data_IF_147100406875
#
_entry.id   IF_147100406875
#
_cell.length_a   1.000
_cell.length_b   1.000
_cell.length_c   1.000
_cell.angle_alpha   90.00
_cell.angle_beta   90.00
_cell.angle_gamma   90.00
#
_symmetry.space_group_name_H-M   'P 1'
#
loop_
_entity.id
_entity.type
_entity.pdbx_description
1 polymer ?
#
# COMPACT_ATOMS: atom_id res chain seq x y z
N UNK A 1 -23.95 4.56 -18.44
CA UNK A 1 -24.57 4.97 -17.52
C UNK A 1 -25.82 4.06 -17.23
N UNK A 2 -26.99 3.74 -18.43
CA UNK A 2 -27.92 3.22 -18.10
C UNK A 2 -28.57 1.96 -17.55
N UNK A 3 -27.24 0.55 -17.64
CA UNK A 3 -27.04 -0.37 -16.84
C UNK A 3 -26.79 -0.42 -15.22
N UNK A 4 -25.69 1.02 -14.87
CA UNK A 4 -25.16 0.98 -13.50
C UNK A 4 -26.31 1.89 -12.57
N UNK A 5 -27.54 2.45 -13.63
CA UNK A 5 -28.20 3.47 -12.55
C UNK A 5 -27.14 5.08 -12.27
N UNK A 6 -25.75 5.44 -12.99
CA UNK A 6 -25.06 6.13 -12.65
C UNK A 6 -25.36 7.52 -13.12
N UNK A 7 -25.29 8.63 -11.89
CA UNK A 7 -26.19 9.82 -11.90
C UNK A 7 -25.49 10.78 -12.22
N UNK A 8 -23.70 10.41 -11.22
CA UNK A 8 -22.76 11.57 -11.42
C UNK A 8 -21.82 10.51 -11.29
N UNK A 9 -20.37 11.25 -12.14
CA UNK A 9 -19.74 10.92 -12.49
C UNK A 9 -18.51 11.51 -12.06
N UNK A 10 -16.91 10.98 -11.19
CA UNK A 10 -16.04 11.77 -11.15
C UNK A 10 -14.70 11.04 -12.05
N UNK A 11 -14.27 11.92 -12.62
CA UNK A 11 -12.41 12.05 -13.43
C UNK A 11 -11.78 13.15 -12.93
N UNK A 12 -10.32 12.62 -13.68
CA UNK A 12 -9.12 13.23 -13.09
C UNK A 12 -9.47 13.88 -14.70
N UNK A 13 -8.55 14.95 -15.21
CA UNK A 13 -8.53 16.05 -16.31
C UNK A 13 -7.72 14.79 -17.57
N UNK A 14 -7.18 13.97 -17.24
CA UNK A 14 -6.30 13.34 -18.02
C UNK A 14 -7.38 11.81 -18.11
N UNK A 15 -8.36 11.55 -17.90
CA UNK A 15 -8.71 10.78 -17.77
C UNK A 15 -8.80 10.19 -19.18
N UNK A 16 -8.96 8.86 -20.25
CA UNK A 16 -9.48 7.92 -21.51
C UNK A 16 -10.05 7.09 -21.23
N UNK A 17 -10.83 6.81 -22.09
CA UNK A 17 -11.73 5.69 -22.16
C UNK A 17 -12.01 5.20 -23.30
N UNK A 18 -12.65 3.85 -23.67
CA UNK A 18 -12.75 3.09 -24.60
C UNK A 18 -11.88 2.18 -25.29
N UNK A 19 -12.12 2.54 -26.47
CA UNK A 19 -11.36 1.31 -27.41
C UNK A 19 -9.79 2.45 -27.72
N UNK A 20 -8.82 1.90 -27.36
CA UNK A 20 -7.69 2.37 -27.55
C UNK A 20 -6.95 3.95 -27.25
N UNK A 21 -7.83 3.67 -25.99
CA UNK A 21 -8.41 5.32 -25.26
C UNK A 21 -8.34 6.38 -25.96
N UNK A 22 -9.54 6.20 -26.77
CA UNK A 22 -9.83 7.35 -28.03
C UNK A 22 -11.11 8.45 -27.11
N UNK A 23 -11.62 7.92 -26.44
CA UNK A 23 -12.25 8.66 -25.46
C UNK A 23 -11.80 9.79 -24.39
N UNK A 24 -11.93 10.93 -24.52
CA UNK A 24 -11.31 11.68 -23.37
C UNK A 24 -12.38 12.59 -22.63
N UNK A 25 -12.16 13.81 -21.98
CA UNK A 25 -12.94 14.26 -21.16
C UNK A 25 -14.28 15.41 -21.70
N UNK A 26 -13.99 15.38 -22.86
CA UNK A 26 -14.91 16.04 -24.12
C UNK A 26 -16.03 15.57 -24.18
N UNK A 27 -15.62 14.15 -24.53
CA UNK A 27 -16.40 12.90 -25.18
C UNK A 27 -17.64 12.64 -24.08
N UNK A 28 -16.43 12.56 -22.85
CA UNK A 28 -17.30 12.03 -21.40
C UNK A 28 -18.14 12.80 -21.51
N UNK A 29 -17.74 14.33 -21.20
CA UNK A 29 -18.58 15.31 -20.78
C UNK A 29 -20.74 15.59 -22.06
N UNK A 30 -20.12 15.40 -22.47
CA UNK A 30 -21.15 15.40 -23.96
C UNK A 30 -22.07 13.80 -23.38
N UNK A 31 -21.32 12.75 -23.22
CA UNK A 31 -22.21 11.42 -23.32
C UNK A 31 -23.05 11.46 -21.72
N UNK A 32 -22.33 12.41 -20.94
CA UNK A 32 -23.11 12.71 -19.69
C UNK A 32 -24.60 13.55 -19.82
N UNK A 33 -24.47 14.66 -20.44
CA UNK A 33 -25.41 15.59 -21.04
C UNK A 33 -26.39 14.77 -21.61
N UNK A 34 -26.28 14.21 -22.85
CA UNK A 34 -27.23 13.20 -23.15
C UNK A 34 -27.78 12.06 -22.69
N UNK A 35 -27.33 11.33 -21.69
CA UNK A 35 -27.48 10.58 -20.09
C UNK A 35 -27.99 11.47 -19.02
N UNK A 36 -28.42 12.79 -19.27
CA UNK A 36 -28.95 13.25 -17.69
C UNK A 36 -28.26 13.13 -16.78
N UNK A 37 -26.73 12.84 -16.70
CA UNK A 37 -25.57 12.70 -15.63
C UNK A 37 -25.02 13.85 -15.48
N UNK A 38 -24.51 13.89 -14.51
CA UNK A 38 -23.62 14.88 -13.93
C UNK A 38 -22.23 14.51 -13.49
N UNK A 39 -21.39 15.28 -14.59
CA UNK A 39 -19.53 15.63 -14.66
C UNK A 39 -18.32 16.24 -14.02
N UNK A 40 -18.18 15.66 -12.17
CA UNK A 40 -17.19 15.94 -12.09
C UNK A 40 -15.86 16.23 -12.37
N UNK A 41 -15.21 17.20 -12.96
CA UNK A 41 -13.91 16.99 -12.94
C UNK A 41 -12.76 17.59 -12.44
N UNK A 42 -11.91 16.49 -11.51
CA UNK A 42 -11.50 16.36 -10.28
C UNK A 42 -9.87 17.43 -10.97
N UNK A 43 -9.47 18.48 -10.21
CA UNK A 43 -8.46 19.31 -10.98
C UNK A 43 -7.56 18.31 -10.27
N UNK A 44 -6.24 18.49 -10.72
CA UNK A 44 -5.01 17.67 -10.27
C UNK A 44 -4.36 18.25 -9.23
N UNK A 45 -4.39 16.98 -8.44
CA UNK A 45 -3.66 17.46 -6.80
C UNK A 45 -1.96 17.86 -7.56
N UNK A 46 -1.56 18.32 -7.01
CA UNK A 46 0.24 18.94 -6.84
C UNK A 46 0.69 18.81 -5.69
N UNK A 47 2.25 18.57 -5.49
CA UNK A 47 3.45 18.62 -4.53
C UNK A 47 4.21 19.52 -4.67
N UNK A 48 4.51 21.17 -4.82
CA UNK A 48 5.45 21.75 -5.69
C UNK A 48 5.00 21.42 -6.89
N UNK A 49 6.06 22.35 -8.06
CA UNK A 49 5.42 22.01 -9.60
C UNK A 49 4.69 20.65 -9.97
N UNK A 50 5.12 19.46 -9.31
CA UNK A 50 5.12 18.06 -10.22
C UNK A 50 3.41 17.82 -9.55
N UNK A 51 2.70 17.40 -10.32
CA UNK A 51 1.51 16.79 -10.45
C UNK A 51 1.43 15.02 -9.46
N UNK A 52 0.95 14.73 -8.57
CA UNK A 52 1.01 14.16 -8.01
C UNK A 52 0.23 13.02 -8.86
N UNK A 53 0.68 11.08 -9.14
CA UNK A 53 0.11 10.18 -9.70
C UNK A 53 0.13 8.82 -9.24
N UNK A 54 -0.51 8.27 -9.28
CA UNK A 54 -0.19 6.78 -9.01
C UNK A 54 1.22 6.26 -9.59
N UNK A 55 1.77 6.35 -10.41
CA UNK A 55 3.06 6.70 -10.95
C UNK A 55 3.96 6.86 -10.05
N UNK A 56 3.95 7.91 -9.84
CA UNK A 56 5.23 8.71 -8.93
C UNK A 56 4.96 8.09 -7.69
N UNK A 57 3.80 7.95 -7.29
CA UNK A 57 3.51 7.11 -5.57
C UNK A 57 4.54 5.76 -5.99
N UNK A 58 3.79 5.23 -6.73
CA UNK A 58 4.48 3.77 -6.77
C UNK A 58 6.25 3.86 -6.95
N UNK A 59 6.71 4.73 -7.54
CA UNK A 59 8.12 4.97 -7.70
C UNK A 59 9.03 5.19 -6.56
N UNK A 60 8.34 6.31 -6.10
CA UNK A 60 8.35 6.29 -3.83
C UNK A 60 8.50 5.01 -3.39
N UNK A 61 7.38 4.16 -3.37
CA UNK A 61 7.61 3.30 -2.45
C UNK A 61 8.60 2.38 -2.80
N UNK A 62 8.73 2.00 -3.90
CA UNK A 62 9.76 0.94 -4.99
C UNK A 62 10.93 1.49 -4.44
N UNK A 63 11.21 2.89 -4.81
CA UNK A 63 12.55 3.37 -3.89
C UNK A 63 12.55 3.21 -2.47
N UNK A 64 11.67 3.23 -1.51
CA UNK A 64 11.99 3.10 -0.13
C UNK A 64 11.34 4.38 0.82
N UNK A 65 11.51 5.86 -0.47
CA UNK A 65 11.09 7.14 -0.07
C UNK A 65 10.03 7.03 0.69
N UNK A 66 9.41 6.56 1.20
CA UNK A 66 7.95 6.57 1.99
C UNK A 66 7.97 7.74 2.42
N UNK A 67 8.52 8.47 3.38
CA UNK A 67 8.12 9.92 3.62
C UNK A 67 7.35 10.80 2.57
N UNK A 68 7.93 10.65 1.10
CA UNK A 68 7.73 11.02 -0.30
C UNK A 68 6.00 10.51 -0.57
N UNK A 69 6.02 9.17 -0.36
CA UNK A 69 5.09 8.37 -0.80
C UNK A 69 3.25 8.42 0.19
N UNK A 70 4.01 9.01 1.46
CA UNK A 70 3.34 9.24 2.59
C UNK A 70 2.61 10.49 2.01
N UNK A 71 3.20 11.64 1.95
CA UNK A 71 3.38 12.97 1.59
C UNK A 71 1.98 12.82 0.31
N UNK A 72 3.00 12.82 -0.87
CA UNK A 72 2.03 12.23 -2.04
C UNK A 72 0.29 11.28 -2.23
N UNK A 73 0.03 10.66 -0.92
CA UNK A 73 -0.89 9.83 -1.33
C UNK A 73 -2.16 10.57 0.50
N UNK A 74 -1.45 11.26 1.20
CA UNK A 74 -2.19 12.18 2.45
C UNK A 74 -2.59 11.17 3.27
N UNK A 75 -2.08 10.33 3.06
CA UNK A 75 -2.02 9.70 4.36
C UNK A 75 -0.69 8.34 4.24
N UNK A 76 -0.63 7.83 6.08
CA UNK A 76 0.46 6.69 5.69
C UNK A 76 0.30 5.52 4.64
N UNK A 77 1.05 4.92 3.83
CA UNK A 77 1.47 4.11 3.12
C UNK A 77 1.34 3.04 3.66
N UNK A 78 1.01 1.64 3.69
CA UNK A 78 0.74 0.12 4.31
C UNK A 78 -0.28 -0.65 3.61
N UNK A 79 -0.51 -2.14 4.44
CA UNK A 79 -0.81 -2.69 4.08
C UNK A 79 -1.90 -3.25 5.48
N UNK A 80 -2.99 -4.52 4.71
CA UNK A 80 -3.93 -4.61 5.99
C UNK A 80 -3.77 -6.19 5.32
N UNK A 81 -3.00 -7.14 5.78
CA UNK A 81 -2.81 -8.80 5.69
C UNK A 81 -3.13 -9.22 6.51
N UNK A 82 -3.78 -10.64 6.34
CA UNK A 82 -3.81 -12.04 7.41
C UNK A 82 -2.34 -12.24 7.96
N UNK A 83 -2.00 -12.28 9.70
CA UNK A 83 -1.03 -12.72 10.33
C UNK A 83 -1.20 -14.35 9.90
N UNK A 84 0.10 -15.08 9.49
CA UNK A 84 0.78 -15.91 9.27
C UNK A 84 1.13 -16.35 9.97
N UNK A 85 1.78 -17.83 9.90
CA UNK A 85 2.88 -18.25 11.03
C UNK A 85 4.18 -18.21 10.20
N UNK A 86 5.09 -17.68 10.88
CA UNK A 86 6.34 -17.65 10.62
C UNK A 86 7.03 -19.16 10.85
N UNK A 87 8.34 -19.36 10.51
CA UNK A 87 9.30 -19.83 11.13
C UNK A 87 9.85 -19.90 12.79
N UNK A 88 8.64 -18.81 13.37
CA UNK A 88 9.13 -19.37 14.70
C UNK A 88 10.54 -18.62 15.29
N UNK A 89 11.20 -18.24 14.70
CA UNK A 89 12.85 -18.28 15.05
C UNK A 89 12.58 -16.72 15.57
N UNK A 90 12.26 -16.08 15.86
CA UNK A 90 12.09 -14.92 17.10
C UNK A 90 11.50 -15.43 18.26
N UNK A 91 10.64 -16.42 18.46
CA UNK A 91 9.60 -16.22 19.78
C UNK A 91 11.01 -17.35 20.36
N UNK A 92 11.88 -17.70 20.16
CA UNK A 92 12.83 -18.37 21.21
C UNK A 92 13.98 -17.16 22.05
N UNK A 93 13.90 -15.96 21.12
CA UNK A 93 14.67 -14.83 21.47
C UNK A 93 13.89 -13.63 22.17
N UNK A 94 12.45 -14.16 22.50
CA UNK A 94 11.66 -13.15 23.49
C UNK A 94 11.09 -11.79 22.59
N UNK A 95 11.07 -12.34 21.19
CA UNK A 95 10.87 -10.96 20.19
C UNK A 95 9.78 -11.35 19.14
N UNK A 96 8.66 -11.87 19.58
CA UNK A 96 7.58 -12.51 18.64
C UNK A 96 7.54 -11.40 17.86
N UNK A 97 7.63 -11.84 16.56
CA UNK A 97 7.17 -10.75 15.14
C UNK A 97 5.93 -11.65 14.41
N UNK A 98 4.95 -10.47 13.72
CA UNK A 98 3.72 -10.89 12.75
C UNK A 98 4.69 -11.31 11.48
N UNK A 99 4.00 -12.15 11.01
CA UNK A 99 4.24 -12.27 9.34
C UNK A 99 3.12 -11.94 8.57
N UNK A 100 3.40 -11.73 7.63
CA UNK A 100 2.44 -10.99 6.61
C UNK A 100 2.68 -11.20 5.08
N UNK A 101 2.18 -12.58 4.77
CA UNK A 101 2.79 -12.37 2.86
C UNK A 101 1.78 -11.37 2.21
N UNK A 102 2.63 -10.80 1.11
CA UNK A 102 2.60 -9.52 0.27
C UNK A 102 2.38 -10.24 -0.93
N UNK A 103 0.96 -10.06 -1.47
CA UNK A 103 0.38 -10.71 -2.60
C UNK A 103 1.00 -10.11 -3.79
N UNK A 104 1.21 -11.56 -4.80
CA UNK A 104 1.34 -10.62 -6.08
C UNK A 104 0.35 -9.89 -6.67
N UNK A 105 1.29 -8.80 -7.37
CA UNK A 105 0.72 -7.65 -8.14
C UNK A 105 0.46 -6.44 -6.89
N UNK A 106 0.90 -7.01 -5.71
CA UNK A 106 0.92 -5.64 -4.92
C UNK A 106 2.06 -4.34 -4.88
N UNK A 107 1.96 -2.81 -5.03
CA UNK A 107 3.20 -2.82 -4.95
C UNK A 107 3.96 -2.72 -4.02
N UNK A 108 5.55 -3.38 -3.77
CA UNK A 108 6.57 -4.14 -3.38
C UNK A 108 7.10 -2.20 -2.64
N UNK A 109 7.34 -2.28 -1.29
CA UNK A 109 8.07 -1.41 -1.09
C UNK A 109 9.87 -1.64 -1.44
N UNK A 110 10.64 -0.60 -1.51
CA UNK A 110 12.04 -1.22 -1.48
C UNK A 110 12.36 -2.23 -0.09
N UNK A 111 12.89 -3.37 -0.59
CA UNK A 111 13.35 -4.48 0.67
C UNK A 111 14.10 -4.01 2.12
N UNK A 112 13.92 -4.23 2.95
CA UNK A 112 14.51 -3.50 4.04
C UNK A 112 13.87 -3.40 5.21
N UNK A 113 14.18 -2.49 6.25
CA UNK A 113 13.71 -2.66 7.47
C UNK A 113 13.41 -0.69 7.73
N UNK A 114 11.77 -0.94 8.17
CA UNK A 114 11.12 0.08 8.04
C UNK A 114 10.92 0.70 9.98
N UNK A 115 10.73 1.70 10.06
CA UNK A 115 9.64 2.69 10.86
C UNK A 115 8.55 1.96 10.63
N UNK A 116 7.74 1.41 11.70
CA UNK A 116 6.35 0.81 11.11
C UNK A 116 5.39 1.72 12.24
N UNK A 117 3.96 1.63 12.39
CA UNK A 117 2.96 1.45 13.42
C UNK A 117 2.04 0.40 12.59
N UNK A 118 1.96 -0.65 13.81
CA UNK A 118 0.41 -1.53 13.25
C UNK A 118 -0.72 -0.99 14.61
N UNK A 119 -1.95 -1.54 13.34
CA UNK A 119 -3.48 -0.66 14.01
C UNK A 119 -3.30 -2.40 14.60
N UNK A 120 -4.05 -2.57 15.91
CA UNK A 120 -4.64 -3.87 16.16
C UNK A 120 -5.71 -3.46 17.46
N UNK A 121 -7.11 -4.05 16.92
CA UNK A 121 -8.06 -3.82 18.06
C UNK A 121 -8.75 -2.71 18.44
N UNK A 122 -8.25 -1.41 17.40
CA UNK A 122 -8.31 0.28 16.91
C UNK A 122 -7.45 0.54 17.61
N UNK A 123 -5.90 0.32 18.16
CA UNK A 123 -5.16 0.71 19.46
C UNK A 123 -3.81 0.91 18.20
N UNK A 124 -3.35 1.76 18.27
CA UNK A 124 -1.95 1.58 17.86
C UNK A 124 -0.80 1.33 18.31
N UNK A 125 0.29 0.93 17.60
CA UNK A 125 1.84 -0.29 18.69
C UNK A 125 2.45 0.57 17.49
N UNK A 126 4.10 1.13 18.03
CA UNK A 126 5.26 0.93 17.21
C UNK A 126 5.56 0.17 16.99
N UNK A 127 6.26 -0.30 15.63
CA UNK A 127 7.01 -1.32 15.38
C UNK A 127 7.86 -1.19 14.42
N UNK A 128 8.83 -2.13 14.08
CA UNK A 128 10.01 -2.25 12.97
C UNK A 128 9.56 -3.35 12.31
N UNK A 129 9.29 -3.11 10.83
CA UNK A 129 9.27 -4.06 9.95
C UNK A 129 10.28 -4.41 9.10
N UNK A 130 10.68 -5.55 8.56
CA UNK A 130 11.61 -6.25 7.77
C UNK A 130 10.46 -6.62 6.35
N UNK A 131 10.67 -5.98 5.58
CA UNK A 131 10.44 -6.54 4.04
C UNK A 131 11.53 -7.11 3.31
N UNK A 132 11.19 -8.51 3.02
CA UNK A 132 11.92 -8.80 2.00
C UNK A 132 11.53 -10.67 1.49
N UNK A 133 12.34 -11.20 0.95
CA UNK A 133 12.02 -12.43 0.32
C UNK A 133 12.28 -13.50 1.40
N UNK A 134 11.77 -14.38 1.66
CA UNK A 134 11.84 -15.45 2.13
C UNK A 134 11.29 -16.86 1.19
N UNK A 135 12.61 -17.64 1.34
CA UNK A 135 12.47 -19.05 1.01
C UNK A 135 11.68 -19.73 1.34
N UNK A 136 10.50 -20.08 1.29
CA UNK A 136 9.45 -20.96 1.71
C UNK A 136 9.65 -22.78 0.94
N UNK A 137 9.19 -23.65 1.57
CA UNK A 137 9.33 -25.02 1.01
C UNK A 137 8.06 -24.81 -0.14
N UNK A 138 8.30 -24.71 -1.37
CA UNK A 138 7.67 -24.63 -2.98
C UNK A 138 7.93 -23.27 -3.77
N UNK A 139 8.02 -22.25 -2.76
CA UNK A 139 7.88 -21.18 -3.69
C UNK A 139 8.92 -19.92 -2.76
N UNK A 140 9.91 -18.75 -3.38
CA UNK A 140 9.79 -17.23 -2.80
C UNK A 140 8.69 -16.63 -2.44
N UNK A 141 8.58 -15.98 -1.21
CA UNK A 141 7.74 -15.11 -0.95
C UNK A 141 8.02 -13.97 -0.58
N UNK A 142 7.40 -12.98 -0.87
CA UNK A 142 7.70 -11.39 -0.24
C UNK A 142 6.81 -11.06 1.18
N UNK A 143 7.58 -11.41 2.38
CA UNK A 143 7.11 -11.48 3.48
C UNK A 143 7.43 -9.76 3.98
N UNK A 144 6.16 -9.50 5.05
CA UNK A 144 6.74 -8.65 5.60
C UNK A 144 6.43 -8.79 7.20
N UNK A 145 7.51 -8.91 8.18
CA UNK A 145 7.97 -9.85 9.59
C UNK A 145 7.86 -8.31 10.59
N UNK A 146 6.86 -8.19 11.04
CA UNK A 146 7.03 -7.01 12.09
C UNK A 146 7.04 -7.24 13.19
N UNK A 147 8.22 -6.62 14.42
CA UNK A 147 8.66 -6.71 15.46
C UNK A 147 7.61 -5.24 16.36
N UNK A 148 6.91 -5.45 17.54
CA UNK A 148 6.07 -4.77 17.75
C UNK A 148 6.28 -4.89 19.64
N UNK A 149 7.27 -3.83 20.34
CA UNK A 149 7.78 -4.24 21.01
C UNK A 149 6.68 -3.94 22.29
N UNK A 150 5.86 -3.13 22.17
CA UNK A 150 5.05 -3.09 23.16
C UNK A 150 3.44 -3.42 22.98
N UNK A 151 3.76 -4.58 22.29
CA UNK A 151 2.56 -5.71 22.09
C UNK A 151 2.34 -7.03 22.87
N UNK A 152 1.71 -7.70 23.35
CA UNK A 152 1.50 -8.91 24.10
C UNK A 152 0.34 -9.49 23.43
N UNK A 153 0.44 -10.78 22.86
CA UNK A 153 -1.11 -11.48 22.55
C UNK A 153 -0.58 -12.13 21.25
N UNK A 154 -2.09 -13.02 20.64
CA UNK A 154 -2.13 -13.77 19.53
C UNK A 154 -2.27 -13.16 18.25
N UNK A 155 -1.82 -12.81 17.37
CA UNK A 155 -2.33 -12.19 16.19
C UNK A 155 -2.63 -13.28 15.16
N UNK A 156 -2.67 -14.44 15.23
CA UNK A 156 -2.49 -15.02 14.17
C UNK A 156 -3.68 -15.48 13.60
N UNK A 157 -3.96 -15.77 11.96
CA UNK A 157 -5.25 -15.78 11.00
C UNK A 157 -5.79 -14.10 11.42
N UNK A 158 -5.05 -13.19 12.32
CA UNK A 158 -5.99 -11.45 12.19
C UNK A 158 -5.53 -11.00 11.22
N UNK A 159 -6.40 -9.80 10.86
CA UNK A 159 -5.99 -8.77 9.77
C UNK A 159 -5.47 -8.04 10.60
N UNK A 160 -4.37 -7.57 10.31
CA UNK A 160 -2.98 -6.27 11.09
C UNK A 160 -2.99 -5.33 9.80
N UNK A 161 -3.28 -4.39 10.31
CA UNK A 161 -2.90 -3.46 9.30
C UNK A 161 -1.45 -2.59 9.80
N UNK A 162 -0.27 -2.47 9.06
CA UNK A 162 0.56 -2.06 9.17
C UNK A 162 1.04 -0.73 8.22
N UNK A 163 1.59 0.71 8.71
CA UNK A 163 1.73 1.52 8.23
C UNK A 163 3.40 1.70 8.25
N UNK A 164 3.97 1.97 6.90
CA UNK A 164 5.75 2.34 6.91
C UNK A 164 5.73 3.96 7.27
N UNK A 165 6.61 4.49 7.76
CA UNK A 165 7.25 5.85 7.93
C UNK A 165 8.46 6.25 7.14
N UNK A 166 9.41 5.41 7.25
CA UNK A 166 10.81 5.53 7.11
C UNK A 166 11.58 4.41 6.68
N UNK A 167 12.38 4.11 5.90
CA UNK A 167 13.05 3.50 5.28
C UNK A 167 14.55 3.93 6.37
N UNK A 168 14.81 2.54 6.94
CA UNK A 168 16.16 2.63 8.10
C UNK A 168 17.12 1.82 7.46
N UNK A 169 17.10 0.70 6.76
CA UNK A 169 18.39 0.35 6.24
C UNK A 169 17.98 -0.96 5.19
N UNK A 170 18.71 -1.48 4.58
CA UNK A 170 19.02 -2.73 3.49
C UNK A 170 18.48 -3.95 4.32
N UNK A 171 18.10 -4.75 4.48
CA UNK A 171 18.36 -6.54 4.98
C UNK A 171 19.66 -6.27 4.75
N UNK A 172 20.28 -7.09 6.21
CA UNK A 172 21.34 -7.76 6.26
C UNK A 172 21.19 -9.04 6.94
N UNK A 173 21.82 -10.12 6.27
CA UNK A 173 22.62 -11.43 7.03
C UNK A 173 23.31 -10.86 8.04
N UNK A 174 22.65 -11.39 9.11
CA UNK A 174 23.79 -11.80 10.76
C UNK A 174 24.27 -13.16 10.25
N UNK A 175 25.66 -12.94 10.56
CA UNK A 175 26.10 -14.44 10.64
C UNK A 175 26.32 -14.29 11.96
N UNK A 176 25.77 -15.68 12.50
CA UNK A 176 25.69 -16.55 13.83
C UNK A 176 27.09 -16.88 14.05
#
# INVERSE_FOLDING_TARGET
FAKCGARRLCCGEDFRFGKGARGDVALLRRLCQQAGAELYVAPPVREGEQKVSSTRIRAAVEAGDIPLANRLLGRPFGFSLEVIHGNHIGTGLGTPTINQAIPEGFVLPKFGVYASWCRVGGEYFYGVTNVGIKPTVGSDRVLAETWMPDFQGDLYGQRVRVFLFEFLRPERKFHS
#
